data_IF_049076550326
#
_entry.id   IF_049076550326
#
_cell.length_a   1.000
_cell.length_b   1.000
_cell.length_c   1.000
_cell.angle_alpha   90.00
_cell.angle_beta   90.00
_cell.angle_gamma   90.00
#
_symmetry.space_group_name_H-M   'P 1'
#
loop_
_entity.id
_entity.type
_entity.pdbx_description
1 polymer ?
#
# COMPACT_ATOMS: atom_id res chain seq x y z
N UNK A 1 34.21 -29.16 52.96
CA UNK A 1 34.03 -29.17 51.54
C UNK A 1 32.87 -28.16 51.37
N UNK A 2 32.74 -27.13 50.76
CA UNK A 2 31.65 -26.03 50.23
C UNK A 2 31.36 -26.41 48.69
N UNK A 3 30.47 -27.13 47.94
CA UNK A 3 30.27 -27.80 46.97
C UNK A 3 29.01 -26.32 46.17
N UNK A 4 29.88 -25.72 45.14
CA UNK A 4 29.18 -24.21 44.81
C UNK A 4 28.56 -24.76 43.55
N UNK A 5 27.14 -24.50 43.69
CA UNK A 5 26.19 -25.42 42.43
C UNK A 5 26.02 -23.73 41.58
N UNK A 6 26.55 -24.31 40.18
CA UNK A 6 26.05 -23.38 39.10
C UNK A 6 24.74 -23.54 38.77
N UNK A 7 24.01 -22.45 38.82
CA UNK A 7 23.05 -22.25 38.26
C UNK A 7 23.70 -22.22 36.45
N UNK A 8 23.17 -22.29 35.65
CA UNK A 8 22.91 -22.12 34.30
C UNK A 8 21.72 -21.58 33.98
N UNK A 9 21.74 -20.28 33.90
CA UNK A 9 20.63 -19.73 33.12
C UNK A 9 20.54 -19.91 31.56
N UNK A 10 19.74 -20.73 31.32
CA UNK A 10 19.27 -21.22 29.26
C UNK A 10 18.05 -20.20 29.61
N UNK A 11 18.72 -19.23 28.75
CA UNK A 11 17.72 -17.88 28.26
C UNK A 11 17.61 -18.93 26.71
N UNK A 12 16.17 -18.91 26.98
CA UNK A 12 15.02 -19.56 25.51
C UNK A 12 14.81 -17.99 25.02
N UNK A 13 16.18 -17.63 24.04
CA UNK A 13 15.32 -16.74 22.68
C UNK A 13 14.42 -17.16 21.90
N UNK A 14 13.03 -16.62 22.43
CA UNK A 14 11.79 -17.06 21.42
C UNK A 14 12.38 -16.25 20.37
N UNK A 15 12.72 -16.61 19.14
CA UNK A 15 12.75 -16.35 17.91
C UNK A 15 10.99 -16.32 17.45
N UNK A 16 10.42 -14.83 17.20
CA UNK A 16 9.09 -14.97 16.97
C UNK A 16 9.49 -14.49 15.12
N UNK A 17 9.63 -15.53 14.67
CA UNK A 17 9.41 -15.37 13.18
C UNK A 17 8.46 -14.68 12.61
N UNK A 18 8.32 -13.12 12.37
CA UNK A 18 7.49 -12.58 11.49
C UNK A 18 7.63 -12.82 10.52
N UNK A 19 6.59 -13.51 10.18
CA UNK A 19 6.08 -14.29 9.01
C UNK A 19 6.11 -12.82 7.68
N UNK A 20 7.26 -13.01 7.26
CA UNK A 20 7.53 -11.80 6.48
C UNK A 20 6.58 -11.63 5.70
N UNK A 21 5.52 -10.51 5.49
CA UNK A 21 4.26 -10.80 4.12
C UNK A 21 4.66 -9.65 3.14
N UNK A 22 5.17 -11.21 2.19
CA UNK A 22 5.77 -10.71 0.39
C UNK A 22 4.93 -10.18 -0.24
N UNK A 23 4.45 -8.82 -0.28
CA UNK A 23 4.22 -7.91 -1.64
C UNK A 23 3.71 -8.57 -2.88
N UNK A 24 2.77 -8.60 -3.85
CA UNK A 24 2.68 -9.27 -4.64
C UNK A 24 1.40 -8.02 -5.57
N UNK A 25 1.23 -8.17 -6.58
CA UNK A 25 0.34 -7.84 -7.39
C UNK A 25 -1.03 -8.47 -6.95
N UNK A 26 -1.61 -7.16 -6.47
CA UNK A 26 -2.93 -7.60 -6.22
C UNK A 26 -4.14 -6.46 -5.65
N UNK A 27 -5.26 -6.46 -5.83
CA UNK A 27 -6.49 -5.66 -5.40
C UNK A 27 -6.48 -5.46 -3.98
N UNK A 28 -6.21 -4.58 -3.14
CA UNK A 28 -6.39 -4.32 -2.06
C UNK A 28 -7.84 -3.28 -1.72
N UNK A 29 -8.65 -3.56 -0.77
CA UNK A 29 -10.10 -2.55 -0.01
C UNK A 29 -9.97 -2.11 1.12
N UNK A 30 -9.77 -0.58 1.01
CA UNK A 30 -9.93 0.43 2.13
C UNK A 30 -11.69 0.33 1.96
N UNK A 31 -11.62 0.20 3.23
CA UNK A 31 -13.39 0.81 3.98
C UNK A 31 -13.18 2.62 4.49
N UNK A 32 -14.20 2.98 3.94
CA UNK A 32 -14.32 4.37 4.75
C UNK A 32 -16.11 4.49 5.10
N UNK A 33 -16.15 5.79 5.87
CA UNK A 33 -17.51 6.16 6.32
C UNK A 33 -17.64 6.98 6.30
N UNK A 34 -18.93 7.46 5.23
CA UNK A 34 -19.06 8.53 4.66
C UNK A 34 -19.56 9.89 5.85
N UNK A 35 -19.68 11.20 6.00
CA UNK A 35 -20.46 11.89 6.23
C UNK A 35 -21.83 11.71 7.34
N UNK A 36 -22.43 10.77 6.14
CA UNK A 36 -23.74 10.42 5.93
C UNK A 36 -24.06 9.03 6.49
N UNK A 37 -22.96 8.23 7.25
CA UNK A 37 -23.01 7.13 7.80
C UNK A 37 -22.98 5.63 6.65
N UNK A 38 -22.79 6.20 5.61
CA UNK A 38 -22.84 5.26 4.29
C UNK A 38 -21.19 5.09 4.53
N UNK A 39 -21.41 3.21 4.38
CA UNK A 39 -19.67 2.68 4.61
C UNK A 39 -20.09 2.23 2.96
N UNK A 40 -18.49 2.85 2.51
CA UNK A 40 -18.00 2.58 1.03
C UNK A 40 -16.92 1.57 1.19
N UNK A 41 -16.69 0.93 0.15
CA UNK A 41 -15.25 0.09 -0.34
C UNK A 41 -14.61 0.73 -1.51
N UNK A 42 -13.11 1.51 -1.07
CA UNK A 42 -12.35 1.59 -2.44
C UNK A 42 -11.62 0.83 -2.92
N UNK A 43 -11.48 0.67 -3.73
CA UNK A 43 -10.18 -0.95 -4.67
C UNK A 43 -8.93 0.19 -4.36
N UNK A 44 -7.97 -0.35 -4.18
CA UNK A 44 -6.69 -0.06 -5.04
C UNK A 44 -5.88 -1.44 -5.94
N UNK A 45 -5.48 -1.23 -6.64
CA UNK A 45 -4.86 -2.09 -7.11
C UNK A 45 -3.32 -1.64 -6.41
N UNK A 46 -2.41 -2.78 -6.39
CA UNK A 46 -0.88 -2.46 -6.24
C UNK A 46 -0.42 -3.60 -7.05
N UNK A 47 0.54 -2.81 -7.93
CA UNK A 47 1.27 -3.65 -8.81
C UNK A 47 3.13 -3.55 -8.50
N UNK A 48 3.06 -4.83 -8.24
CA UNK A 48 4.57 -5.29 -8.24
C UNK A 48 5.73 -5.70 -9.45
N UNK A 49 6.93 -5.17 -9.43
CA UNK A 49 7.86 -6.32 -10.38
C UNK A 49 7.39 -7.25 -10.52
N UNK A 50 7.88 -8.10 -11.47
CA UNK A 50 7.25 -9.52 -11.84
C UNK A 50 8.47 -10.10 -11.33
N UNK A 51 9.81 -9.86 -10.55
CA UNK A 51 10.56 -10.71 -10.15
C UNK A 51 11.04 -9.29 -8.88
N UNK A 52 10.85 -9.60 -7.67
CA UNK A 52 11.20 -8.84 -6.84
C UNK A 52 12.40 -8.94 -6.18
N UNK A 53 13.18 -7.94 -6.44
CA UNK A 53 14.79 -8.14 -5.64
C UNK A 53 14.45 -7.60 -4.81
N UNK A 54 15.11 -8.47 -2.97
CA UNK A 54 15.07 -8.89 -2.10
C UNK A 54 16.10 -7.67 -1.18
N UNK A 55 16.78 -7.43 -2.41
CA UNK A 55 17.93 -6.63 -2.15
C UNK A 55 18.17 -4.89 -1.63
N UNK A 56 16.57 -4.63 -2.41
CA UNK A 56 16.57 -3.43 -2.67
C UNK A 56 15.18 -3.13 -1.98
N UNK A 57 14.76 -1.79 -1.76
CA UNK A 57 13.12 -1.30 -1.81
C UNK A 57 13.11 -0.66 -2.71
N UNK A 58 11.86 -0.53 -3.05
CA UNK A 58 10.88 -0.19 -4.12
C UNK A 58 10.43 1.27 -4.05
N UNK A 59 10.93 2.36 -4.92
CA UNK A 59 9.89 3.73 -4.72
C UNK A 59 8.58 3.53 -4.97
N UNK A 60 7.50 4.04 -4.70
CA UNK A 60 6.19 3.99 -4.66
C UNK A 60 5.57 5.02 -5.68
N UNK A 61 4.75 4.80 -6.80
CA UNK A 61 4.12 5.94 -7.67
C UNK A 61 3.02 5.66 -7.38
N UNK A 62 1.99 6.62 -6.82
CA UNK A 62 0.72 6.22 -6.78
C UNK A 62 0.30 7.52 -8.43
N UNK A 63 -0.72 6.69 -8.95
CA UNK A 63 -1.49 7.29 -9.66
C UNK A 63 -2.98 7.43 -9.88
N UNK A 64 -3.33 8.63 -9.45
CA UNK A 64 -4.76 8.86 -9.73
C UNK A 64 -5.67 9.35 -10.65
N UNK A 65 -6.58 8.20 -11.20
CA UNK A 65 -7.14 8.54 -12.75
C UNK A 65 -7.99 10.00 -12.57
N UNK A 66 -8.40 10.44 -13.79
CA UNK A 66 -9.48 11.74 -13.96
C UNK A 66 -10.75 11.27 -13.90
N UNK A 67 -11.58 12.30 -13.74
CA UNK A 67 -13.19 11.92 -13.73
C UNK A 67 -13.87 11.46 -14.16
N UNK A 68 -14.60 10.40 -13.79
CA UNK A 68 -15.19 9.82 -14.91
C UNK A 68 -14.47 8.03 -15.24
N UNK A 69 -13.47 8.22 -14.81
CA UNK A 69 -11.99 7.17 -14.90
C UNK A 69 -12.31 6.02 -14.14
N UNK A 70 -11.06 4.92 -13.77
CA UNK A 70 -10.63 4.10 -13.29
C UNK A 70 -9.00 3.83 -12.62
N UNK A 71 -8.85 2.83 -12.18
CA UNK A 71 -7.67 2.78 -11.21
C UNK A 71 -7.06 1.41 -12.32
N UNK A 72 -7.72 0.98 -13.13
CA UNK A 72 -7.24 0.16 -14.61
C UNK A 72 -6.35 1.24 -15.15
N UNK A 73 -6.22 1.98 -15.64
CA UNK A 73 -6.46 3.07 -16.98
C UNK A 73 -4.44 3.25 -16.55
N UNK A 74 -4.55 3.67 -15.30
CA UNK A 74 -2.87 3.69 -15.04
C UNK A 74 -2.37 2.68 -14.63
N UNK A 75 -2.60 1.63 -14.32
CA UNK A 75 -1.99 -0.03 -14.40
C UNK A 75 -1.84 -0.36 -15.70
N UNK A 76 -2.54 -0.45 -16.52
CA UNK A 76 -2.29 -0.54 -17.83
C UNK A 76 -1.14 0.03 -18.39
N UNK A 77 -0.98 1.74 -18.02
CA UNK A 77 -0.40 2.33 -18.72
C UNK A 77 1.30 2.36 -18.03
N UNK A 78 1.12 1.84 -17.37
CA UNK A 78 2.82 2.00 -16.34
C UNK A 78 3.05 0.62 -15.81
N UNK A 79 2.47 -0.69 -16.33
CA UNK A 79 2.88 -1.64 -16.43
C UNK A 79 3.86 -2.01 -17.09
N UNK A 80 4.27 -1.74 -17.84
CA UNK A 80 6.36 -2.12 -18.17
C UNK A 80 7.05 -1.49 -17.22
N UNK A 81 6.85 -0.47 -16.61
CA UNK A 81 7.44 0.23 -15.68
C UNK A 81 7.46 -0.82 -14.73
N UNK A 82 6.94 -0.92 -14.19
CA UNK A 82 5.95 -1.80 -12.84
C UNK A 82 6.91 -3.30 -12.91
N UNK A 83 6.97 -3.67 -14.33
CA UNK A 83 7.02 -5.15 -14.17
C UNK A 83 8.84 -4.97 -14.71
N UNK A 84 9.45 -4.20 -14.85
CA UNK A 84 10.75 -3.86 -14.70
C UNK A 84 11.58 -3.59 -13.73
N UNK A 85 10.56 -3.01 -12.62
CA UNK A 85 11.19 -2.96 -11.15
C UNK A 85 11.78 -1.74 -11.01
N UNK A 86 11.15 -1.15 -11.57
CA UNK A 86 11.37 0.43 -11.84
C UNK A 86 10.50 1.75 -9.97
N UNK A 87 9.79 0.92 -10.37
CA UNK A 87 8.59 1.39 -9.17
C UNK A 87 7.46 0.27 -8.58
N UNK A 88 6.72 0.70 -7.53
CA UNK A 88 5.66 -0.23 -7.10
C UNK A 88 4.71 0.82 -7.31
N UNK A 89 3.57 0.42 -8.55
CA UNK A 89 2.40 0.92 -8.81
C UNK A 89 1.37 0.96 -7.42
N UNK A 90 0.73 2.42 -7.39
CA UNK A 90 -0.52 2.21 -6.49
C UNK A 90 -1.22 2.84 -7.20
N UNK A 91 -2.57 2.32 -7.66
CA UNK A 91 -3.61 2.42 -8.04
C UNK A 91 -4.66 2.73 -7.38
N UNK A 92 -5.28 3.71 -6.92
CA UNK A 92 -6.15 3.85 -6.09
C UNK A 92 -8.01 3.92 -6.68
N UNK A 93 -8.78 3.87 -6.74
CA UNK A 93 -10.35 4.28 -7.08
C UNK A 93 -10.85 5.29 -6.61
N UNK A 94 -11.42 6.14 -7.20
CA UNK A 94 -12.16 7.41 -6.42
C UNK A 94 -13.48 6.92 -6.48
N UNK A 95 -13.78 7.21 -5.17
CA UNK A 95 -15.50 7.46 -5.13
C UNK A 95 -16.21 7.65 -6.25
N UNK A 96 -17.42 6.97 -6.96
CA UNK A 96 -18.09 7.59 -7.80
C UNK A 96 -17.87 7.92 -9.19
N UNK A 97 -16.06 7.31 -9.04
CA UNK A 97 -14.92 7.40 -10.24
C UNK A 97 -14.70 8.97 -10.17
N UNK A 98 -14.23 9.59 -9.15
CA UNK A 98 -13.92 11.01 -8.76
C UNK A 98 -13.32 11.51 -7.56
N UNK A 99 -12.40 12.35 -7.22
CA UNK A 99 -11.78 12.57 -5.83
C UNK A 99 -12.52 13.69 -5.53
N UNK A 100 -12.47 13.96 -3.89
CA UNK A 100 -13.24 15.19 -4.05
C UNK A 100 -12.82 17.02 -3.63
N UNK A 101 -12.80 17.33 -4.49
CA UNK A 101 -12.11 18.82 -4.83
C UNK A 101 -13.60 20.03 -3.78
N UNK A 102 -14.59 19.64 -3.22
CA UNK A 102 -15.35 20.36 -2.54
C UNK A 102 -16.94 20.50 -3.53
N UNK A 103 -17.01 20.33 -4.70
CA UNK A 103 -17.75 20.42 -5.58
C UNK A 103 -18.72 19.43 -6.65
N UNK A 104 -17.53 17.80 -6.34
CA UNK A 104 -17.97 16.42 -6.82
C UNK A 104 -19.03 15.97 -6.22
N UNK A 105 -19.52 14.88 -6.74
CA UNK A 105 -20.73 14.17 -6.10
C UNK A 105 -19.75 12.74 -5.10
N UNK A 106 -18.95 12.90 -5.42
CA UNK A 106 -17.99 12.20 -3.77
C UNK A 106 -17.84 13.50 -2.98
N UNK A 107 -18.16 12.61 -2.00
CA UNK A 107 -17.90 13.26 -0.60
C UNK A 107 -17.00 12.83 0.15
N UNK A 108 -16.44 11.92 -0.13
CA UNK A 108 -15.14 10.87 0.48
C UNK A 108 -13.99 11.54 1.02
N UNK A 109 -13.69 11.26 2.20
CA UNK A 109 -12.10 12.12 2.69
C UNK A 109 -10.85 11.51 1.75
N UNK A 110 -10.40 11.96 0.75
CA UNK A 110 -9.52 10.94 -0.09
C UNK A 110 -8.11 11.44 0.53
N UNK A 111 -8.02 12.44 1.61
CA UNK A 111 -6.66 12.45 2.14
C UNK A 111 -6.29 10.78 3.17
N UNK A 112 -7.73 10.90 4.17
CA UNK A 112 -7.81 9.67 4.71
C UNK A 112 -7.62 8.22 4.35
N UNK A 113 -7.98 8.25 2.72
CA UNK A 113 -8.13 6.89 1.78
C UNK A 113 -6.77 7.10 1.53
N UNK A 114 -6.01 8.21 1.22
CA UNK A 114 -4.34 8.24 1.31
C UNK A 114 -3.64 7.19 2.04
N UNK A 115 -4.40 7.85 3.62
CA UNK A 115 -3.02 7.95 4.56
C UNK A 115 -3.64 5.96 4.91
N UNK A 116 -4.58 5.68 4.53
CA UNK A 116 -4.90 4.33 5.09
C UNK A 116 -4.16 3.62 4.17
N UNK A 117 -4.12 3.74 2.80
CA UNK A 117 -3.46 2.95 1.98
C UNK A 117 -1.96 2.79 2.24
N UNK A 118 -1.49 3.99 2.75
CA UNK A 118 0.19 4.28 3.49
C UNK A 118 -0.01 3.02 4.05
N UNK A 119 -0.89 3.05 5.42
CA UNK A 119 -0.32 2.75 6.70
C UNK A 119 -0.47 0.65 6.21
N UNK A 120 -1.52 0.73 5.11
CA UNK A 120 -1.43 -0.89 4.62
C UNK A 120 -0.07 -1.21 4.42
N UNK A 121 0.25 -0.24 3.26
CA UNK A 121 1.60 -0.63 2.43
C UNK A 121 3.14 -0.54 3.58
N UNK A 122 3.16 0.15 4.42
CA UNK A 122 3.85 0.16 5.53
C UNK A 122 4.05 -1.56 6.02
N UNK A 123 3.10 -2.25 5.78
CA UNK A 123 3.18 -3.26 6.35
C UNK A 123 3.56 -4.59 5.83
N UNK A 124 4.12 -4.23 4.51
CA UNK A 124 4.69 -5.29 3.42
C UNK A 124 6.43 -4.42 3.19
N UNK A 125 6.94 -6.05 3.47
CA UNK A 125 8.54 -5.66 2.96
C UNK A 125 8.96 -5.20 1.40
N UNK A 126 10.27 -4.46 1.16
CA UNK A 126 10.34 -4.06 -0.29
C UNK A 126 10.03 -2.61 -0.38
N UNK A 127 8.84 -1.97 0.23
CA UNK A 127 8.54 -0.60 0.07
C UNK A 127 9.51 0.58 0.62
N UNK A 128 9.63 1.54 0.09
CA UNK A 128 10.13 2.61 0.44
C UNK A 128 9.59 3.82 0.54
N UNK A 129 9.30 4.07 1.84
CA UNK A 129 8.22 5.01 2.60
C UNK A 129 8.76 6.70 2.24
N UNK A 130 10.34 6.53 1.67
CA UNK A 130 11.10 8.34 1.83
C UNK A 130 10.89 8.48 0.18
N UNK A 131 10.62 7.74 -0.51
CA UNK A 131 10.40 8.04 -2.28
C UNK A 131 8.77 7.60 -2.51
N UNK A 132 7.94 8.20 -2.13
CA UNK A 132 6.85 8.31 -2.55
C UNK A 132 6.30 9.13 -3.01
N UNK A 133 5.54 8.87 -4.67
CA UNK A 133 5.50 9.87 -5.81
C UNK A 133 3.94 9.63 -6.24
N UNK A 134 3.53 10.81 -6.50
CA UNK A 134 2.19 11.05 -6.56
C UNK A 134 2.06 11.56 -8.35
N UNK A 135 1.12 10.96 -9.10
CA UNK A 135 1.07 11.41 -10.51
C UNK A 135 -0.62 11.58 -10.73
N UNK A 136 -1.25 12.27 -11.64
CA UNK A 136 -2.85 12.30 -12.12
C UNK A 136 -3.42 13.16 -13.25
N UNK A 137 -4.21 12.89 -13.81
CA UNK A 137 -4.38 13.65 -14.98
C UNK A 137 -5.82 14.20 -14.72
N UNK A 138 -6.56 15.37 -14.67
CA UNK A 138 -7.96 16.02 -14.44
C UNK A 138 -8.14 15.48 -12.89
N UNK A 139 -9.37 15.84 -12.56
CA UNK A 139 -10.00 15.10 -11.59
C UNK A 139 -10.49 13.72 -11.93
#
# INVERSE_FOLDING_TARGET
MKKLLLFAFIFSACSSSEKEVSLSTKTITIEQVLDNNLAIRRPVIIQTPNVIDKSKNYPIVFAFHGKGGNNNSWANQLSNYTDSGEFIGVYPQGHLNSWNLGQEASTADDVDFFNQIMAQLETYSFFDASRVYGIGSSN
#
